data_IF_670107642610
#
_entry.id   IF_670107642610
#
_cell.length_a   1.000
_cell.length_b   1.000
_cell.length_c   1.000
_cell.angle_alpha   90.00
_cell.angle_beta   90.00
_cell.angle_gamma   90.00
#
_symmetry.space_group_name_H-M   'P 1'
#
loop_
_entity.id
_entity.type
_entity.pdbx_description
1 polymer ?
#
# COMPACT_ATOMS: atom_id res chain seq x y z
N UNK A 1 -2.24 18.69 0.11
CA UNK A 1 -3.18 18.20 -0.63
C UNK A 1 -2.36 16.97 -1.19
N UNK A 2 -2.98 15.88 -1.57
CA UNK A 2 -2.70 14.60 -2.38
C UNK A 2 -1.85 15.55 -3.63
N UNK A 3 -0.94 14.54 -4.12
CA UNK A 3 -0.53 14.97 -5.82
C UNK A 3 -0.42 14.08 -6.65
N UNK A 4 -0.41 13.97 -7.67
CA UNK A 4 -0.21 12.80 -8.83
C UNK A 4 1.19 12.79 -8.96
N UNK A 5 1.58 11.55 -8.66
CA UNK A 5 3.01 10.69 -8.66
C UNK A 5 2.93 9.89 -9.91
N UNK A 6 4.68 9.70 -10.59
CA UNK A 6 4.39 8.65 -11.83
C UNK A 6 5.63 8.20 -11.05
N UNK A 7 5.27 6.64 -11.35
CA UNK A 7 6.73 5.43 -11.27
C UNK A 7 6.98 5.42 -11.88
N UNK A 8 8.54 4.44 -11.64
CA UNK A 8 8.72 4.50 -13.28
C UNK A 8 8.93 2.61 -13.29
N UNK A 9 8.07 1.94 -12.41
CA UNK A 9 7.02 0.98 -12.80
C UNK A 9 5.58 0.92 -12.53
N UNK A 10 4.55 1.12 -13.85
CA UNK A 10 3.29 1.35 -14.12
C UNK A 10 2.61 0.80 -13.24
N UNK A 11 1.67 0.92 -12.25
CA UNK A 11 0.47 -0.25 -11.35
C UNK A 11 -0.80 0.08 -12.57
N UNK A 12 -0.82 0.84 -13.70
CA UNK A 12 -1.79 0.88 -14.34
C UNK A 12 -2.97 1.64 -13.98
N UNK A 13 -2.87 2.35 -12.80
CA UNK A 13 -3.95 3.07 -11.74
C UNK A 13 -3.26 4.97 -11.57
N UNK A 14 -3.91 5.68 -11.08
CA UNK A 14 -3.38 6.65 -10.61
C UNK A 14 -2.46 6.17 -9.53
N UNK A 15 -1.60 7.21 -8.98
CA UNK A 15 -0.79 7.11 -7.96
C UNK A 15 -0.77 8.62 -7.26
N UNK A 16 -1.43 8.77 -5.84
CA UNK A 16 -0.78 10.14 -5.27
C UNK A 16 -0.30 10.12 -4.25
N UNK A 17 0.49 10.74 -4.03
CA UNK A 17 1.29 10.78 -2.64
C UNK A 17 0.71 12.13 -1.54
N UNK A 18 0.57 11.73 -0.32
CA UNK A 18 0.17 12.88 0.58
C UNK A 18 1.70 14.19 0.52
N UNK A 19 2.68 13.65 0.52
CA UNK A 19 4.00 14.31 0.68
C UNK A 19 5.39 13.48 -0.13
N UNK A 20 6.17 14.48 -0.45
CA UNK A 20 7.81 14.31 -0.69
C UNK A 20 8.29 13.32 -0.05
N UNK A 21 9.00 12.30 -0.04
CA UNK A 21 9.68 11.61 1.08
C UNK A 21 11.00 12.04 1.32
N UNK A 22 11.01 13.11 2.00
CA UNK A 22 12.31 14.23 2.62
C UNK A 22 12.30 15.11 3.45
N UNK A 23 12.79 15.25 4.55
CA UNK A 23 12.44 16.06 5.86
C UNK A 23 11.70 15.44 6.68
N UNK A 24 11.02 16.29 7.33
CA UNK A 24 10.11 15.97 8.56
C UNK A 24 9.51 14.61 7.74
N UNK A 25 8.93 14.49 6.85
CA UNK A 25 7.82 13.24 6.11
C UNK A 25 8.78 12.47 6.14
N UNK A 26 10.08 12.11 6.24
CA UNK A 26 10.54 10.77 6.04
C UNK A 26 10.99 10.42 7.67
N UNK A 27 11.00 11.52 8.21
CA UNK A 27 11.33 11.50 9.55
C UNK A 27 10.02 10.81 10.47
N UNK A 28 9.11 11.48 9.91
CA UNK A 28 7.47 10.61 10.42
C UNK A 28 7.57 9.08 10.23
N UNK A 29 7.87 8.62 8.74
CA UNK A 29 7.63 7.52 8.29
C UNK A 29 8.73 6.86 8.93
N UNK A 30 9.88 7.10 8.94
CA UNK A 30 10.94 6.20 9.87
C UNK A 30 10.50 6.06 11.05
N UNK A 31 9.94 7.35 12.09
CA UNK A 31 9.56 7.00 13.26
C UNK A 31 8.39 6.10 13.21
N UNK A 32 7.22 5.99 12.51
CA UNK A 32 6.14 4.92 12.41
C UNK A 32 6.67 3.88 11.96
N UNK A 33 7.47 3.29 11.51
CA UNK A 33 8.67 1.64 10.99
C UNK A 33 9.16 1.58 11.57
N UNK A 34 10.01 2.25 12.32
CA UNK A 34 11.20 1.67 13.21
C UNK A 34 11.10 1.75 14.91
N UNK A 35 10.63 2.80 15.69
CA UNK A 35 9.91 3.17 16.68
C UNK A 35 8.80 2.98 16.96
N UNK A 36 7.65 2.20 16.29
CA UNK A 36 6.64 2.05 16.63
C UNK A 36 5.32 2.92 17.13
N UNK A 37 5.49 3.96 16.61
CA UNK A 37 4.95 5.29 17.29
C UNK A 37 3.50 5.01 16.43
N UNK A 38 2.92 4.88 17.05
CA UNK A 38 1.05 4.31 16.94
C UNK A 38 0.31 5.23 16.85
N UNK A 39 0.91 6.54 17.70
CA UNK A 39 0.32 7.62 18.14
C UNK A 39 0.25 8.64 16.30
N UNK A 40 1.48 8.31 15.87
CA UNK A 40 1.75 8.98 14.27
C UNK A 40 0.97 8.35 13.56
N UNK A 41 0.41 7.11 13.78
CA UNK A 41 -0.40 6.17 12.80
C UNK A 41 -1.66 7.03 12.91
N UNK A 42 -2.18 7.33 14.14
CA UNK A 42 -3.76 8.53 13.80
C UNK A 42 -3.96 9.78 13.02
N UNK A 43 -2.58 10.37 13.27
CA UNK A 43 -2.56 11.50 12.85
C UNK A 43 -2.39 11.58 10.94
N UNK A 44 -1.16 10.05 10.59
CA UNK A 44 -1.32 9.62 9.14
C UNK A 44 -2.88 9.51 8.47
N UNK A 45 -2.66 8.65 9.53
CA UNK A 45 -4.64 7.88 9.08
C UNK A 45 -5.83 9.20 8.71
N UNK A 46 -5.52 10.00 9.85
CA UNK A 46 -6.52 11.69 9.77
C UNK A 46 -5.99 12.11 8.40
N UNK A 47 -4.97 12.17 7.61
CA UNK A 47 -4.61 12.42 7.09
C UNK A 47 -4.75 12.00 5.29
N UNK A 48 -4.72 10.74 5.55
CA UNK A 48 -5.30 9.49 4.10
C UNK A 48 -6.80 9.93 3.91
N UNK A 49 -7.56 9.65 5.17
CA UNK A 49 -9.30 10.07 5.54
C UNK A 49 -9.53 11.62 4.45
N UNK A 50 -8.70 12.77 4.85
CA UNK A 50 -8.49 13.86 4.21
C UNK A 50 -8.11 13.51 2.76
N UNK A 51 -7.31 12.81 2.37
CA UNK A 51 -6.75 12.39 1.16
C UNK A 51 -8.11 12.49 0.10
N UNK A 52 -8.55 10.94 0.76
CA UNK A 52 -10.01 10.34 0.37
C UNK A 52 -10.63 11.22 -0.16
N UNK A 53 -11.31 11.92 1.01
CA UNK A 53 -12.62 12.71 0.69
C UNK A 53 -12.23 13.56 -0.21
N UNK A 54 -10.95 14.57 -0.92
CA UNK A 54 -10.84 15.50 -1.17
C UNK A 54 -10.59 14.94 -2.60
N UNK A 55 -9.88 13.77 -3.05
CA UNK A 55 -10.12 13.37 -4.78
C UNK A 55 -11.33 12.61 -4.69
N UNK A 56 -12.23 12.54 -3.74
CA UNK A 56 -13.99 11.61 -4.33
C UNK A 56 -14.42 13.14 -4.40
N UNK A 57 -14.40 14.38 -3.93
CA UNK A 57 -15.04 15.79 -4.12
C UNK A 57 -14.41 15.86 -5.49
N UNK A 58 -13.50 15.71 -6.07
CA UNK A 58 -12.83 15.82 -7.50
C UNK A 58 -13.09 14.75 -8.42
N UNK A 59 -13.69 14.02 -8.07
CA UNK A 59 -14.49 12.72 -8.77
C UNK A 59 -13.62 11.73 -9.52
N UNK A 60 -12.35 12.25 -8.49
CA UNK A 60 -11.27 11.03 -9.01
C UNK A 60 -10.74 9.96 -8.49
N UNK A 61 -11.98 9.57 -7.21
CA UNK A 61 -12.05 8.35 -7.06
C UNK A 61 -13.28 8.03 -6.38
N UNK A 62 -14.05 6.74 -6.26
CA UNK A 62 -15.23 6.85 -5.41
C UNK A 62 -15.39 7.35 -4.16
N UNK A 63 -16.83 7.71 -3.88
CA UNK A 63 -16.96 8.01 -2.48
C UNK A 63 -16.22 7.06 -1.48
N UNK A 64 -16.15 7.93 0.01
CA UNK A 64 -15.51 6.90 0.72
C UNK A 64 -16.54 5.57 1.34
N UNK A 65 -17.78 5.68 1.30
CA UNK A 65 -18.22 4.97 1.77
C UNK A 65 -18.89 3.39 0.79
N UNK A 66 -18.31 3.55 -0.44
CA UNK A 66 -18.14 2.92 -1.14
C UNK A 66 -16.50 2.30 -1.54
N UNK A 67 -16.10 3.02 -1.02
CA UNK A 67 -14.34 2.50 -1.23
C UNK A 67 -14.03 1.76 0.04
N UNK A 68 -12.73 0.87 -0.26
CA UNK A 68 -12.17 0.14 0.66
C UNK A 68 -10.90 0.23 0.40
N UNK A 69 -10.02 0.31 1.91
CA UNK A 69 -8.65 0.60 1.94
C UNK A 69 -7.90 -0.91 1.91
N UNK A 70 -7.10 -0.81 0.98
CA UNK A 70 -5.83 -2.56 1.10
C UNK A 70 -4.54 -1.87 1.36
N UNK A 71 -4.71 -2.50 2.63
CA UNK A 71 -2.81 -1.92 3.11
C UNK A 71 -1.91 -2.43 2.52
N UNK A 72 -0.96 -1.99 1.60
CA UNK A 72 0.23 -2.71 0.68
C UNK A 72 1.00 -3.56 1.46
N UNK A 73 1.41 -4.89 1.01
CA UNK A 73 1.95 -5.79 1.80
C UNK A 73 2.93 -5.70 2.54
N UNK A 74 3.41 -5.25 4.11
CA UNK A 74 4.49 -5.63 4.69
C UNK A 74 5.50 -6.84 4.68
N UNK A 75 6.33 -6.22 4.72
CA UNK A 75 7.43 -7.90 4.58
C UNK A 75 7.38 -8.04 6.16
N UNK A 76 6.97 -9.94 6.79
CA UNK A 76 6.57 -10.35 7.27
C UNK A 76 7.58 -10.13 8.82
N UNK A 77 8.82 -10.08 8.33
CA UNK A 77 9.84 -10.18 9.54
C UNK A 77 10.24 -8.55 10.33
N UNK A 78 9.76 -8.07 8.91
CA UNK A 78 9.62 -6.20 9.32
C UNK A 78 8.74 -5.80 10.36
N UNK A 79 7.44 -6.62 9.82
CA UNK A 79 6.54 -6.58 10.58
C UNK A 79 6.41 -6.88 12.05
N UNK A 80 6.84 -8.50 12.31
CA UNK A 80 6.78 -9.12 13.74
C UNK A 80 8.03 -8.16 14.20
N UNK A 81 9.22 -7.37 14.32
CA UNK A 81 10.38 -7.29 14.74
C UNK A 81 9.50 -6.02 14.93
N UNK A 82 8.22 -5.09 14.35
CA UNK A 82 7.85 -3.91 14.68
C UNK A 82 6.40 -3.48 15.84
N UNK A 83 6.11 -4.85 16.61
CA UNK A 83 4.87 -5.29 16.99
C UNK A 83 3.88 -4.93 15.60
N UNK A 84 3.83 -5.10 15.16
CA UNK A 84 2.41 -5.21 13.59
C UNK A 84 3.03 -4.29 12.67
N UNK A 85 1.88 -4.45 11.14
CA UNK A 85 2.21 -3.53 10.02
C UNK A 85 1.64 -1.99 10.03
N UNK A 86 2.64 -1.10 9.93
CA UNK A 86 1.91 -0.15 10.05
C UNK A 86 1.10 1.29 8.90
N UNK A 87 0.90 -0.09 7.66
CA UNK A 87 0.18 0.53 6.80
C UNK A 87 -1.13 0.14 7.21
N UNK A 88 -1.44 -0.83 7.77
CA UNK A 88 -2.85 -1.61 8.34
C UNK A 88 -3.02 -0.68 9.57
N UNK A 89 -2.09 -0.15 10.64
CA UNK A 89 -2.70 0.45 11.46
C UNK A 89 -2.82 1.88 11.05
N UNK A 90 -2.39 2.28 9.98
CA UNK A 90 -2.87 3.77 9.40
C UNK A 90 -4.34 3.91 8.34
N UNK A 91 -4.22 2.65 7.53
CA UNK A 91 -5.58 2.61 7.55
C UNK A 91 -6.78 2.41 8.41
N UNK A 92 -6.59 1.33 9.00
CA UNK A 92 -7.59 1.34 10.47
C UNK A 92 -7.79 2.92 11.04
N UNK A 93 -6.61 3.62 11.31
CA UNK A 93 -6.59 4.50 12.03
C UNK A 93 -7.24 5.97 11.24
N UNK A 94 -7.57 5.88 9.77
CA UNK A 94 -8.59 6.54 8.70
C UNK A 94 -9.73 7.04 9.14
N UNK A 95 -10.39 5.55 10.04
CA UNK A 95 -12.32 5.57 10.02
C UNK A 95 -12.91 5.27 8.68
N UNK A 96 -11.88 4.63 7.51
CA UNK A 96 -12.52 4.20 7.01
C UNK A 96 -12.83 2.17 6.47
N UNK A 97 -13.18 1.97 5.72
CA UNK A 97 -13.49 0.65 5.18
C UNK A 97 -11.97 -0.23 5.24
N UNK A 98 -11.42 -0.79 5.99
CA UNK A 98 -10.07 -1.43 5.82
C UNK A 98 -9.97 -3.07 5.39
N UNK A 99 -9.57 -3.29 4.59
CA UNK A 99 -9.46 -5.04 4.45
C UNK A 99 -8.18 -5.44 3.75
N UNK A 100 -7.39 -5.91 4.75
CA UNK A 100 -5.87 -6.37 4.55
C UNK A 100 -5.98 -7.88 3.89
N UNK A 101 -6.24 -7.85 2.71
CA UNK A 101 -6.20 -9.11 2.13
C UNK A 101 -5.00 -9.37 0.84
N UNK A 102 -4.09 -8.21 0.97
CA UNK A 102 -2.51 -9.15 0.80
C UNK A 102 -1.35 -9.18 1.08
N UNK A 103 -0.52 -10.35 1.29
CA UNK A 103 0.74 -10.57 1.78
C UNK A 103 2.33 -10.56 1.11
N UNK A 104 2.85 -10.47 0.79
CA UNK A 104 4.56 -11.16 0.00
C UNK A 104 4.47 -12.35 0.37
N UNK A 105 4.40 -13.11 -0.58
CA UNK A 105 4.97 -14.32 -0.33
C UNK A 105 5.99 -14.77 0.26
N UNK A 106 5.91 -16.19 1.07
CA UNK A 106 6.60 -16.37 1.67
C UNK A 106 8.04 -17.07 0.97
N UNK A 107 9.56 -16.87 1.20
CA UNK A 107 10.41 -17.12 0.03
C UNK A 107 10.60 -18.81 0.54
N UNK A 108 10.07 -19.18 1.60
CA UNK A 108 10.25 -20.36 1.98
C UNK A 108 9.55 -21.50 1.91
N UNK A 109 8.85 -21.53 0.78
CA UNK A 109 8.41 -22.69 -0.17
C UNK A 109 7.98 -22.91 -1.31
N UNK A 110 8.88 -22.19 -2.28
CA UNK A 110 9.16 -22.58 -3.55
C UNK A 110 10.68 -22.50 -4.45
N UNK A 111 11.25 -22.86 -3.80
CA UNK A 111 12.81 -23.04 -3.92
C UNK A 111 13.44 -24.29 -4.78
N UNK A 112 12.49 -25.06 -4.41
CA UNK A 112 13.12 -26.47 -4.82
C UNK A 112 12.48 -26.56 -6.49
N UNK A 113 13.71 -26.19 -7.38
CA UNK A 113 12.79 -27.06 -8.79
C UNK A 113 13.51 -25.92 -9.82
N UNK A 114 13.24 -24.58 -9.46
CA UNK A 114 13.03 -23.45 -10.59
C UNK A 114 14.59 -23.19 -10.74
N UNK A 115 14.73 -23.11 -11.67
CA UNK A 115 15.56 -22.51 -12.60
C UNK A 115 16.54 -20.72 -11.66
N UNK A 116 17.62 -20.36 -12.05
CA UNK A 116 17.93 -19.04 -11.98
C UNK A 116 17.03 -18.03 -12.09
N UNK A 117 16.65 -18.00 -13.42
CA UNK A 117 15.88 -16.84 -14.01
C UNK A 117 14.66 -16.81 -13.37
N UNK A 118 13.72 -17.84 -13.35
CA UNK A 118 12.61 -18.23 -12.64
C UNK A 118 12.73 -17.98 -11.03
N UNK A 119 14.07 -18.18 -10.57
CA UNK A 119 14.68 -17.82 -9.01
C UNK A 119 14.50 -16.08 -8.95
N UNK A 120 14.86 -15.35 -9.99
CA UNK A 120 14.98 -14.09 -10.01
C UNK A 120 13.50 -13.34 -10.14
N UNK A 121 12.60 -13.86 -10.91
CA UNK A 121 11.58 -13.26 -11.45
C UNK A 121 10.87 -13.65 -10.08
N UNK A 122 10.83 -14.60 -9.20
CA UNK A 122 9.59 -15.18 -8.25
C UNK A 122 10.57 -14.21 -7.08
N UNK A 123 11.90 -13.66 -6.61
CA UNK A 123 12.35 -12.82 -5.77
C UNK A 123 12.13 -11.44 -5.83
N UNK A 124 11.73 -11.18 -7.39
CA UNK A 124 11.10 -9.77 -7.99
C UNK A 124 9.07 -9.60 -7.29
N UNK A 125 9.47 -9.31 -5.63
CA UNK A 125 8.00 -8.94 -5.50
C UNK A 125 6.70 -9.77 -6.05
N UNK A 126 6.56 -11.06 -5.57
CA UNK A 126 5.50 -12.13 -5.36
C UNK A 126 4.74 -11.37 -4.10
N UNK A 127 3.58 -11.24 -4.47
CA UNK A 127 2.43 -11.13 -3.91
C UNK A 127 1.40 -11.88 -3.80
N UNK A 128 0.84 -12.49 -2.79
CA UNK A 128 -0.48 -13.32 -2.29
C UNK A 128 -1.51 -12.77 -2.07
N UNK A 129 -2.92 -12.77 -2.98
CA UNK A 129 -4.10 -12.37 -2.31
C UNK A 129 -4.58 -13.45 -1.49
N UNK A 130 -4.80 -12.84 -0.47
CA UNK A 130 -5.65 -13.88 0.88
C UNK A 130 -6.80 -13.77 0.65
N UNK A 131 -7.73 -13.32 0.41
CA UNK A 131 -9.20 -12.75 -0.04
C UNK A 131 -9.50 -11.45 -0.77
N UNK A 132 -10.61 -12.03 -1.69
CA UNK A 132 -11.48 -10.93 -2.94
C UNK A 132 -11.93 -9.76 -1.89
N UNK A 133 -11.26 -8.47 -2.34
CA UNK A 133 -12.31 -7.28 -1.33
C UNK A 133 -13.53 -7.23 -2.87
N UNK A 134 -14.99 -7.08 -2.05
CA UNK A 134 -16.09 -7.44 -2.49
C UNK A 134 -16.79 -5.85 -3.19
N UNK A 135 -15.76 -4.13 -2.79
CA UNK A 135 -15.74 -3.14 -3.11
C UNK A 135 -14.91 -2.95 -4.42
N UNK A 136 -14.47 -1.51 -4.42
CA UNK A 136 -13.49 -0.59 -5.10
C UNK A 136 -12.53 -0.86 -4.17
N UNK A 137 -11.39 -0.93 -4.66
CA UNK A 137 -10.32 -0.61 -3.62
C UNK A 137 -9.38 0.26 -3.94
N UNK A 138 -8.36 1.36 -2.43
CA UNK A 138 -7.54 1.96 -2.99
C UNK A 138 -6.68 1.63 -1.99
N UNK A 139 -5.40 1.25 -2.93
CA UNK A 139 -4.35 0.51 -2.24
C UNK A 139 -3.45 1.62 -1.68
N UNK A 140 -3.00 1.39 -0.56
CA UNK A 140 -2.53 2.32 0.66
C UNK A 140 -1.05 1.71 0.79
N UNK A 141 0.01 2.89 0.73
CA UNK A 141 1.12 2.24 0.95
C UNK A 141 2.44 3.63 1.70
N UNK A 142 3.48 3.65 2.42
CA UNK A 142 3.69 4.29 2.77
C UNK A 142 4.99 5.17 2.36
N UNK A 143 5.65 4.65 1.27
CA UNK A 143 6.46 5.18 0.45
C UNK A 143 6.96 4.31 -0.78
N UNK A 144 6.10 5.06 -1.80
CA UNK A 144 6.48 4.07 -3.12
C UNK A 144 7.60 5.24 -3.58
N UNK A 145 8.37 3.92 -4.17
CA UNK A 145 9.61 4.65 -5.23
C UNK A 145 9.74 4.32 -6.26
N UNK A 146 9.56 3.15 -7.02
CA UNK A 146 9.61 2.72 -8.27
C UNK A 146 8.46 2.38 -8.56
N UNK A 147 7.16 2.06 -7.53
CA UNK A 147 6.08 1.55 -7.86
C UNK A 147 5.98 -0.24 -8.24
N UNK A 148 6.77 -0.67 -7.72
CA UNK A 148 7.08 -2.54 -8.17
C UNK A 148 6.45 -3.16 -7.20
N UNK A 149 6.17 -2.46 -5.48
CA UNK A 149 4.94 -3.25 -4.91
C UNK A 149 4.24 -2.91 -5.18
N UNK A 150 3.66 -1.97 -5.59
CA UNK A 150 2.40 -1.04 -6.10
C UNK A 150 1.83 -1.56 -7.37
N UNK A 151 2.58 -1.97 -8.43
CA UNK A 151 2.48 -2.65 -9.54
C UNK A 151 2.06 -4.10 -9.46
N UNK A 152 3.12 -5.12 -8.94
CA UNK A 152 2.66 -5.96 -8.33
C UNK A 152 1.53 -6.43 -7.53
N UNK A 153 1.04 -5.51 -6.16
CA UNK A 153 -0.32 -5.92 -5.42
C UNK A 153 -1.58 -5.25 -6.48
N UNK A 154 -1.14 -3.85 -7.21
CA UNK A 154 -2.77 -3.98 -8.43
C UNK A 154 -2.61 -5.02 -9.41
N UNK A 155 -1.53 -6.12 -10.10
CA UNK A 155 -1.86 -7.20 -11.02
C UNK A 155 -2.12 -8.51 -10.36
N UNK A 156 -2.10 -8.82 -8.83
CA UNK A 156 -2.94 -9.43 -8.58
C UNK A 156 -4.55 -9.51 -7.98
N UNK A 157 -4.94 -7.90 -7.86
CA UNK A 157 -5.67 -7.48 -7.59
C UNK A 157 -6.97 -8.09 -8.94
N UNK A 158 -6.21 -6.69 -9.93
CA UNK A 158 -6.56 -7.29 -11.05
C UNK A 158 -6.87 -8.68 -11.65
N UNK A 159 -6.52 -9.46 -11.48
CA UNK A 159 -6.16 -10.85 -11.72
C UNK A 159 -7.49 -11.31 -11.30
N UNK A 160 -7.67 -11.22 -10.04
CA UNK A 160 -8.61 -11.96 -9.26
C UNK A 160 -10.17 -11.18 -9.94
N UNK A 161 -9.79 -10.12 -10.32
CA UNK A 161 -11.21 -9.29 -10.79
C UNK A 161 -11.60 -7.96 -10.19
N UNK A 162 -11.20 -7.76 -9.04
CA UNK A 162 -11.06 -6.60 -8.28
C UNK A 162 -10.87 -5.21 -9.10
N UNK A 163 -11.68 -4.52 -8.54
CA UNK A 163 -11.38 -3.18 -9.21
C UNK A 163 -11.06 -2.12 -8.54
N UNK A 164 -9.81 -1.76 -8.69
CA UNK A 164 -8.61 -0.83 -7.87
C UNK A 164 -8.75 0.38 -8.52
N UNK A 165 -9.45 1.41 -7.59
CA UNK A 165 -9.37 2.74 -7.91
C UNK A 165 -8.29 3.64 -8.23
N UNK A 166 -6.84 3.35 -7.05
CA UNK A 166 -6.12 3.71 -7.34
C UNK A 166 -5.59 3.54 -6.37
N UNK A 167 -4.01 4.57 -6.13
CA UNK A 167 -3.39 4.07 -5.12
C UNK A 167 -2.80 5.30 -4.62
N UNK A 168 -3.05 4.91 -3.39
CA UNK A 168 -2.76 6.67 -2.57
C UNK A 168 -1.27 6.28 -1.44
N UNK A 169 -0.30 7.04 -1.40
CA UNK A 169 1.40 6.82 -0.92
C UNK A 169 1.06 7.79 0.59
N UNK A 170 1.61 7.63 1.59
CA UNK A 170 1.94 8.23 2.32
C UNK A 170 2.99 9.58 2.06
N UNK A 171 3.91 8.84 1.40
CA UNK A 171 5.39 9.63 0.94
C UNK A 171 5.74 9.33 -0.84
N UNK A 172 6.34 9.81 -1.17
CA UNK A 172 7.01 9.26 -2.94
C UNK A 172 8.24 10.20 -2.75
N UNK A 173 9.19 8.64 -3.24
CA UNK A 173 10.78 9.54 -3.70
C UNK A 173 11.00 9.52 -5.35
#
# INVERSE_FOLDING_TARGET
MPHRVSCTVDPRVPVWALSPYTGAHRQLVISMKERGRRDACAYVGAAVRAAVDFLAARGELPFAVDLTLVPAPTRARSARLRGGDTVTAVCASSGLSTFPCVQHRSSVRDSVGLDAAARRRNLAEGVDLLQVPSSPVLLVDDVVTTGATVEATCAVLFSAGVEVSGVLAVCAA
#
